data_IF_453780327155
#
_entry.id   IF_453780327155
#
_cell.length_a   1.000
_cell.length_b   1.000
_cell.length_c   1.000
_cell.angle_alpha   90.00
_cell.angle_beta   90.00
_cell.angle_gamma   90.00
#
_symmetry.space_group_name_H-M   'P 1'
#
loop_
_entity.id
_entity.type
_entity.pdbx_description
1 polymer ?
#
# COMPACT_ATOMS: atom_id res chain seq x y z
N UNK A 1 -18.49 -4.75 -11.39
CA UNK A 1 -18.43 -5.96 -10.67
C UNK A 1 -17.00 -6.20 -10.13
N UNK A 2 -17.19 -6.83 -8.68
CA UNK A 2 -15.99 -6.91 -7.76
C UNK A 2 -15.70 -8.59 -7.87
N UNK A 3 -14.52 -9.12 -8.13
CA UNK A 3 -13.84 -10.58 -8.05
C UNK A 3 -14.82 -11.15 -7.31
N UNK A 4 -14.65 -10.86 -5.82
CA UNK A 4 -15.37 -10.90 -5.06
C UNK A 4 -16.86 -11.40 -5.27
N UNK A 5 -17.49 -10.63 -5.63
CA UNK A 5 -19.21 -10.77 -5.80
C UNK A 5 -19.10 -12.50 -6.49
N UNK A 6 -18.04 -12.80 -7.42
CA UNK A 6 -18.68 -14.14 -8.09
C UNK A 6 -17.67 -14.76 -7.57
N UNK A 7 -17.22 -14.78 -6.55
CA UNK A 7 -16.50 -15.73 -5.47
C UNK A 7 -17.36 -16.14 -4.59
N UNK A 8 -18.33 -15.26 -4.03
CA UNK A 8 -19.54 -15.32 -3.28
C UNK A 8 -20.79 -16.22 -3.84
N UNK A 9 -20.72 -16.31 -4.94
CA UNK A 9 -21.99 -16.86 -6.09
C UNK A 9 -21.38 -18.54 -6.15
N UNK A 10 -20.13 -18.99 -5.82
CA UNK A 10 -19.21 -19.75 -5.93
C UNK A 10 -18.94 -20.26 -7.26
N UNK A 11 -18.50 -19.17 -8.45
CA UNK A 11 -17.85 -19.29 -9.42
C UNK A 11 -16.35 -19.17 -8.78
N UNK A 12 -15.04 -19.18 -9.87
CA UNK A 12 -13.94 -19.23 -9.97
C UNK A 12 -13.17 -17.99 -10.84
N UNK A 13 -12.46 -17.23 -10.28
CA UNK A 13 -11.94 -16.07 -10.88
C UNK A 13 -10.55 -16.74 -12.08
N UNK A 14 -10.77 -17.31 -13.12
CA UNK A 14 -9.85 -17.41 -13.93
C UNK A 14 -9.31 -16.50 -14.75
N UNK A 15 -7.52 -16.37 -14.70
CA UNK A 15 -6.92 -15.45 -15.44
C UNK A 15 -6.91 -15.92 -17.01
N UNK A 16 -7.20 -14.80 -17.83
CA UNK A 16 -7.31 -15.04 -19.41
C UNK A 16 -6.00 -14.34 -19.81
N UNK A 17 -5.38 -15.43 -20.07
CA UNK A 17 -3.47 -15.14 -20.34
C UNK A 17 -3.71 -13.79 -21.56
N UNK A 18 -4.48 -13.80 -22.75
CA UNK A 18 -4.78 -13.15 -23.79
C UNK A 18 -5.36 -11.93 -23.80
N UNK A 19 -5.58 -11.85 -22.54
CA UNK A 19 -6.48 -10.59 -22.28
C UNK A 19 -5.06 -9.02 -21.80
N UNK A 20 -4.61 -8.71 -22.87
CA UNK A 20 -3.64 -8.05 -22.43
C UNK A 20 -4.25 -6.22 -22.71
N UNK A 21 -3.44 -5.48 -21.56
CA UNK A 21 -4.16 -4.21 -21.38
C UNK A 21 -2.77 -3.54 -21.17
N UNK A 22 -2.47 -2.00 -21.87
CA UNK A 22 -1.34 -0.97 -22.05
C UNK A 22 -1.61 0.23 -20.92
N UNK A 23 -1.17 0.44 -19.74
CA UNK A 23 -1.64 1.75 -19.40
C UNK A 23 -0.32 2.23 -19.10
N UNK A 24 -0.17 3.81 -19.66
CA UNK A 24 0.70 4.73 -19.21
C UNK A 24 0.78 4.46 -17.73
N UNK A 25 2.50 4.53 -17.13
CA UNK A 25 2.76 4.54 -16.03
C UNK A 25 2.56 6.38 -15.19
N UNK A 26 2.21 5.95 -14.31
CA UNK A 26 1.81 7.07 -13.65
C UNK A 26 3.06 8.46 -13.75
N UNK A 27 2.95 9.51 -14.08
CA UNK A 27 4.29 10.44 -14.04
C UNK A 27 4.59 11.16 -13.27
N UNK A 28 3.66 10.69 -11.88
CA UNK A 28 4.18 11.54 -10.75
C UNK A 28 4.21 11.03 -9.44
N UNK A 29 5.02 10.99 -8.45
CA UNK A 29 4.75 10.35 -6.94
C UNK A 29 3.72 10.81 -6.04
N UNK A 30 2.91 12.02 -6.46
CA UNK A 30 1.98 12.48 -6.15
C UNK A 30 0.69 11.71 -6.73
N UNK A 31 0.45 11.56 -7.93
CA UNK A 31 -0.10 11.28 -9.13
C UNK A 31 -0.02 9.12 -8.18
N UNK A 32 0.51 8.64 -8.31
CA UNK A 32 0.69 7.43 -7.44
C UNK A 32 0.39 7.57 -6.02
N UNK A 33 0.48 8.45 -5.08
CA UNK A 33 0.33 8.88 -3.81
C UNK A 33 -1.58 8.42 -3.79
N UNK A 34 -2.43 9.44 -4.92
CA UNK A 34 -3.23 9.67 -4.90
C UNK A 34 -4.37 8.69 -5.16
N UNK A 35 -3.50 7.85 -6.26
CA UNK A 35 -3.95 6.50 -7.13
C UNK A 35 -4.00 5.57 -5.61
N UNK A 36 -2.87 5.27 -4.88
CA UNK A 36 -2.49 4.25 -3.71
C UNK A 36 -3.59 4.55 -3.34
N UNK A 37 -4.24 5.92 -2.32
CA UNK A 37 -4.91 6.11 -1.12
C UNK A 37 -6.45 5.56 -1.92
N UNK A 38 -6.57 5.91 -3.00
CA UNK A 38 -7.74 5.13 -3.61
C UNK A 38 -7.97 3.69 -3.90
N UNK A 39 -6.90 3.39 -4.19
CA UNK A 39 -7.34 1.81 -4.56
C UNK A 39 -7.41 0.94 -2.51
N UNK A 40 -6.56 1.73 -1.90
CA UNK A 40 -6.44 1.34 -0.58
C UNK A 40 -8.10 1.46 -0.06
N UNK A 41 -8.51 2.76 -0.24
CA UNK A 41 -9.79 2.68 0.04
C UNK A 41 -11.44 2.04 -0.15
N UNK A 42 -10.67 1.95 -1.43
CA UNK A 42 -11.66 0.68 -2.46
C UNK A 42 -12.00 -0.31 -1.87
N UNK A 43 -10.48 -0.77 -1.66
CA UNK A 43 -10.60 -2.33 -1.24
C UNK A 43 -10.71 -2.55 0.07
N UNK A 44 -10.18 -1.36 0.82
CA UNK A 44 -10.96 -1.92 2.33
C UNK A 44 -12.43 -1.47 2.39
N UNK A 45 -13.29 -0.88 1.63
CA UNK A 45 -14.80 -1.41 1.70
C UNK A 45 -15.13 -2.26 1.03
N UNK A 46 -14.72 -3.06 0.22
CA UNK A 46 -15.07 -4.45 -0.77
C UNK A 46 -14.56 -5.13 0.30
N UNK A 47 -13.31 -5.32 1.08
CA UNK A 47 -13.27 -6.65 2.05
C UNK A 47 -14.57 -6.22 3.18
N UNK A 48 -14.39 -5.07 3.38
CA UNK A 48 -15.93 -4.82 4.82
C UNK A 48 -16.99 -5.39 4.40
N UNK A 49 -17.29 -5.12 3.24
CA UNK A 49 -18.79 -5.53 2.60
C UNK A 49 -18.73 -6.93 2.28
N UNK A 50 -17.81 -7.31 1.64
CA UNK A 50 -17.73 -9.16 1.63
C UNK A 50 -16.76 -10.16 3.00
N UNK A 51 -17.00 -9.47 4.35
CA UNK A 51 -16.43 -9.69 5.37
C UNK A 51 -16.65 -10.83 5.66
N UNK A 52 -17.99 -11.61 5.56
CA UNK A 52 -18.01 -13.02 5.43
C UNK A 52 -17.19 -13.98 4.17
N UNK A 53 -17.04 -13.51 3.61
CA UNK A 53 -15.82 -14.49 2.50
C UNK A 53 -14.37 -14.81 3.26
N UNK A 54 -13.88 -14.29 4.62
CA UNK A 54 -12.94 -14.62 5.45
C UNK A 54 -13.25 -15.75 6.10
N UNK A 55 -14.68 -16.28 6.16
CA UNK A 55 -14.71 -17.50 7.41
C UNK A 55 -14.36 -18.73 6.41
N UNK A 56 -13.06 -19.05 7.18
CA UNK A 56 -12.16 -20.69 6.58
C UNK A 56 -13.37 -21.58 6.14
N UNK A 57 -14.31 -21.52 7.11
CA UNK A 57 -15.16 -23.09 7.34
C UNK A 57 -15.81 -23.12 6.03
N UNK A 58 -16.10 -21.56 5.33
CA UNK A 58 -17.01 -21.98 4.06
C UNK A 58 -16.29 -21.67 3.33
N UNK A 59 -14.77 -21.29 2.92
CA UNK A 59 -14.19 -20.45 1.62
C UNK A 59 -12.91 -21.41 1.81
N UNK A 60 -12.45 -22.38 2.81
CA UNK A 60 -11.19 -22.59 2.76
C UNK A 60 -9.74 -21.82 3.03
N UNK A 61 -9.20 -22.22 1.49
CA UNK A 61 -7.89 -21.68 1.45
C UNK A 61 -8.06 -20.65 1.15
N UNK A 62 -9.45 -19.90 0.26
CA UNK A 62 -9.46 -18.45 -0.37
C UNK A 62 -9.53 -17.24 0.96
N UNK A 63 -10.26 -17.91 1.87
CA UNK A 63 -10.42 -17.10 2.68
C UNK A 63 -8.84 -16.97 3.34
N UNK A 64 -8.22 -17.36 3.84
CA UNK A 64 -7.01 -17.42 4.43
C UNK A 64 -5.73 -16.56 3.01
N UNK A 65 -5.99 -16.64 2.05
CA UNK A 65 -5.33 -15.98 1.25
C UNK A 65 -5.60 -14.37 1.29
N UNK A 66 -7.13 -14.69 1.02
CA UNK A 66 -7.54 -13.20 0.98
C UNK A 66 -7.41 -12.16 2.30
N UNK A 67 -7.28 -12.75 3.41
CA UNK A 67 -6.54 -12.31 5.19
C UNK A 67 -5.18 -12.19 4.80
N UNK A 68 -4.07 -13.24 3.87
CA UNK A 68 -2.81 -12.41 4.03
C UNK A 68 -2.18 -11.41 3.38
N UNK A 69 -3.29 -11.80 2.11
CA UNK A 69 -2.47 -10.62 0.93
C UNK A 69 -3.02 -9.42 0.77
N UNK A 70 -4.30 -9.39 1.69
CA UNK A 70 -5.31 -8.17 1.49
C UNK A 70 -5.25 -7.46 2.83
N UNK A 71 -5.88 -8.13 3.92
CA UNK A 71 -5.56 -7.55 4.88
C UNK A 71 -4.57 -6.72 6.25
N UNK A 72 -3.68 -8.01 5.53
CA UNK A 72 -2.50 -7.65 6.54
C UNK A 72 -0.93 -6.85 5.01
N UNK A 73 -1.57 -7.03 3.73
CA UNK A 73 -0.90 -5.51 3.55
C UNK A 73 -1.40 -4.44 3.93
N UNK A 74 -2.79 -4.18 4.15
CA UNK A 74 -3.28 -2.59 4.15
C UNK A 74 -2.88 -2.73 5.27
N UNK A 75 -1.97 -3.52 6.51
CA UNK A 75 -1.75 -3.26 8.41
C UNK A 75 0.04 -3.09 8.19
N UNK A 76 0.15 -3.16 7.03
CA UNK A 76 1.89 -2.75 7.15
C UNK A 76 2.01 -1.41 7.48
N UNK A 77 2.08 -0.39 7.54
CA UNK A 77 2.02 0.72 7.57
C UNK A 77 1.96 0.75 9.34
N UNK A 78 0.76 -0.06 9.84
CA UNK A 78 0.45 0.26 11.28
C UNK A 78 1.50 -0.86 12.40
N UNK A 79 2.01 -1.69 11.17
CA UNK A 79 3.16 -2.91 12.04
C UNK A 79 4.29 -1.61 11.75
N UNK A 80 4.26 -0.82 9.98
CA UNK A 80 5.84 -0.12 10.80
C UNK A 80 5.92 0.92 11.89
N UNK A 81 5.05 1.55 12.18
CA UNK A 81 4.89 2.55 12.64
C UNK A 81 4.89 1.75 14.41
N UNK A 82 3.81 0.57 14.88
CA UNK A 82 4.50 0.09 15.96
C UNK A 82 6.05 -0.46 16.40
N UNK A 83 6.65 -1.37 15.16
CA UNK A 83 7.98 -1.41 15.21
C UNK A 83 8.79 -0.24 15.41
N UNK A 84 9.03 0.94 14.96
CA UNK A 84 9.52 2.16 15.32
C UNK A 84 9.17 2.34 16.58
N UNK A 85 8.03 2.32 17.13
CA UNK A 85 8.02 2.31 18.26
C UNK A 85 8.67 1.44 19.61
N UNK A 86 8.40 0.35 19.33
CA UNK A 86 9.46 -0.52 20.14
C UNK A 86 10.58 -0.37 19.89
N UNK A 87 11.35 -0.22 18.86
CA UNK A 87 12.75 0.08 18.50
C UNK A 87 13.33 1.45 19.21
N UNK A 88 12.09 2.21 19.59
CA UNK A 88 12.54 3.83 20.42
C UNK A 88 12.28 3.22 21.42
N UNK A 89 11.01 2.61 22.30
CA UNK A 89 11.43 1.70 23.70
C UNK A 89 12.28 1.21 23.70
N UNK A 90 13.45 0.31 22.94
CA UNK A 90 14.65 -0.74 23.26
C UNK A 90 15.50 0.14 23.32
N UNK A 91 15.75 0.84 22.46
CA UNK A 91 17.04 1.68 22.22
C UNK A 91 17.73 1.91 23.46
N UNK A 92 17.72 1.80 24.92
CA UNK A 92 18.44 1.83 25.74
C UNK A 92 18.88 0.73 26.92
N UNK A 93 18.34 -0.26 25.89
CA UNK A 93 18.37 -2.10 26.61
C UNK A 93 19.41 -2.41 25.54
N UNK A 94 20.17 -2.12 24.65
CA UNK A 94 21.15 -3.05 23.89
C UNK A 94 21.44 -1.75 22.67
N UNK A 95 22.51 -1.87 22.30
CA UNK A 95 23.28 -1.18 21.21
C UNK A 95 22.90 -1.56 19.66
N UNK A 96 22.39 -2.23 19.65
CA UNK A 96 21.47 -3.05 18.49
C UNK A 96 20.39 -2.24 17.92
N UNK A 97 19.75 -2.28 19.09
CA UNK A 97 18.28 -1.65 19.04
C UNK A 97 18.39 -0.02 18.88
N UNK A 98 19.63 0.55 19.48
CA UNK A 98 19.73 1.85 19.33
C UNK A 98 19.87 2.45 17.70
N UNK A 99 20.83 1.13 17.03
CA UNK A 99 21.17 1.38 15.76
C UNK A 99 20.15 1.23 14.59
N UNK A 100 18.96 0.77 15.36
CA UNK A 100 17.81 -0.10 14.23
C UNK A 100 17.33 1.07 14.80
N UNK A 101 16.63 1.75 15.78
CA UNK A 101 16.06 3.17 15.82
C UNK A 101 16.57 4.41 14.89
N UNK A 102 18.06 4.47 15.25
CA UNK A 102 18.32 5.38 14.33
C UNK A 102 18.74 4.87 12.57
N UNK A 103 18.64 4.25 12.55
CA UNK A 103 18.88 3.49 11.09
C UNK A 103 17.32 3.90 10.11
N UNK A 104 15.89 3.53 11.21
CA UNK A 104 14.97 3.99 10.49
C UNK A 104 14.75 5.79 11.06
N UNK A 105 15.31 6.38 11.31
CA UNK A 105 14.96 7.48 12.08
C UNK A 105 15.50 8.37 10.46
N UNK A 106 16.97 7.81 9.81
CA UNK A 106 17.64 8.07 9.00
C UNK A 106 17.32 7.91 7.72
N UNK A 107 16.56 6.52 7.15
CA UNK A 107 15.40 6.47 6.40
C UNK A 107 14.26 6.71 6.03
N UNK A 108 13.61 7.73 7.12
CA UNK A 108 12.67 8.51 6.78
C UNK A 108 13.36 9.92 7.02
N UNK A 109 14.58 10.51 7.32
CA UNK A 109 14.65 11.87 7.04
C UNK A 109 15.50 11.70 5.33
N UNK A 110 15.98 11.05 4.80
CA UNK A 110 16.21 10.60 3.41
C UNK A 110 14.97 10.60 2.62
N UNK A 111 13.98 9.76 2.79
CA UNK A 111 13.12 9.88 2.32
C UNK A 111 12.24 11.28 2.09
N UNK A 112 12.41 12.17 2.89
CA UNK A 112 12.20 13.78 2.96
C UNK A 112 12.74 14.23 2.01
N UNK A 113 14.01 14.10 2.26
CA UNK A 113 15.06 14.71 1.37
C UNK A 113 14.65 14.28 -0.27
N UNK A 114 14.44 13.54 -0.52
CA UNK A 114 14.77 12.72 -1.74
C UNK A 114 13.65 13.44 -2.99
N UNK A 115 14.31 14.23 -3.94
CA UNK A 115 13.48 15.09 -5.23
C UNK A 115 13.20 13.48 -5.94
N UNK A 116 11.75 13.80 -6.12
CA UNK A 116 11.30 12.28 -6.97
C UNK A 116 11.50 12.71 -8.60
N UNK A 117 12.12 13.75 -9.10
CA UNK A 117 12.04 13.55 -10.80
C UNK A 117 13.85 13.46 -10.86
N UNK A 118 14.98 13.71 -10.04
CA UNK A 118 16.47 13.46 -10.01
C UNK A 118 17.10 12.46 -9.83
N UNK A 119 16.65 11.47 -8.93
CA UNK A 119 16.99 10.64 -7.96
C UNK A 119 16.99 8.86 -9.46
N UNK A 120 16.79 8.47 -9.80
CA UNK A 120 16.47 6.83 -10.56
C UNK A 120 17.50 6.84 -11.43
N UNK A 121 18.39 7.74 -12.39
CA UNK A 121 18.99 8.11 -13.62
C UNK A 121 21.07 8.17 -13.32
N UNK A 122 21.43 7.82 -12.55
CA UNK A 122 22.53 8.56 -11.81
C UNK A 122 23.82 8.13 -11.24
N UNK A 123 22.99 6.94 -9.86
CA UNK A 123 24.04 6.73 -9.17
C UNK A 123 23.05 5.66 -8.45
N UNK A 124 23.77 4.85 -7.98
CA UNK A 124 23.39 3.85 -6.72
C UNK A 124 22.65 4.23 -5.54
N UNK A 125 23.12 5.56 -5.35
CA UNK A 125 22.84 6.23 -3.85
C UNK A 125 21.19 7.15 -4.29
N UNK A 126 21.27 7.48 -5.65
CA UNK A 126 19.97 7.71 -6.28
C UNK A 126 18.69 7.26 -6.38
N UNK A 127 18.71 5.31 -6.67
CA UNK A 127 18.20 4.84 -6.92
C UNK A 127 17.99 4.17 -5.45
N UNK A 128 18.79 4.17 -4.23
CA UNK A 128 18.05 3.61 -2.91
C UNK A 128 17.24 5.28 -2.55
N UNK A 129 17.64 6.40 -2.37
CA UNK A 129 16.74 7.29 -1.87
C UNK A 129 15.52 7.23 -3.00
N UNK A 130 15.47 6.87 -4.28
CA UNK A 130 14.24 6.91 -4.90
C UNK A 130 13.23 5.83 -4.25
N UNK A 131 13.68 4.64 -3.97
CA UNK A 131 13.10 3.45 -3.39
C UNK A 131 12.75 4.09 -1.64
N UNK A 132 13.69 4.74 -1.15
CA UNK A 132 12.99 5.28 0.28
C UNK A 132 11.85 5.80 0.14
N UNK A 133 11.90 6.67 -0.77
CA UNK A 133 10.95 8.01 -1.13
C UNK A 133 9.47 6.96 -1.41
N UNK A 134 9.52 6.36 -2.48
CA UNK A 134 8.42 5.48 -2.99
C UNK A 134 7.83 4.56 -1.48
N UNK A 135 8.89 4.29 -1.16
CA UNK A 135 8.41 3.06 -0.16
C UNK A 135 7.60 4.03 1.32
N UNK A 136 7.83 5.26 1.73
CA UNK A 136 7.38 5.78 2.70
C UNK A 136 6.20 6.34 2.23
N UNK A 137 6.40 7.00 0.91
CA UNK A 137 4.98 7.83 0.41
C UNK A 137 4.12 6.57 0.07
N UNK A 138 3.80 5.53 -0.50
CA UNK A 138 2.89 4.32 -0.69
C UNK A 138 2.29 3.97 0.72
N UNK A 139 3.37 3.95 1.78
CA UNK A 139 2.56 3.67 2.96
C UNK A 139 1.94 4.63 3.80
N UNK A 140 2.44 5.85 3.48
CA UNK A 140 1.69 7.15 3.66
C UNK A 140 -0.10 7.61 3.05
N UNK A 141 -0.12 6.70 1.74
CA UNK A 141 -1.45 6.51 1.17
C UNK A 141 -1.96 5.62 1.82
N UNK A 142 -1.35 4.24 1.98
CA UNK A 142 -2.36 3.27 2.70
C UNK A 142 -3.02 3.77 3.75
N UNK A 143 -2.31 4.76 4.72
CA UNK A 143 -2.78 5.28 6.22
C UNK A 143 -4.03 6.55 5.40
N UNK A 144 -3.88 7.15 4.71
CA UNK A 144 -4.65 8.19 3.76
C UNK A 144 -5.70 7.52 3.44
N UNK A 145 -5.73 6.03 2.86
CA UNK A 145 -7.11 5.73 2.00
C UNK A 145 -7.12 4.78 3.47
N UNK A 146 -6.59 4.64 4.66
CA UNK A 146 -7.59 3.54 5.92
C UNK A 146 -8.19 5.46 6.64
N UNK A 147 -7.96 6.31 6.56
CA UNK A 147 -8.48 7.52 7.03
C UNK A 147 -9.58 7.98 6.39
N UNK A 148 -9.79 7.99 5.14
CA UNK A 148 -10.49 8.15 4.42
C UNK A 148 -12.30 7.02 4.48
N UNK A 149 -11.64 5.90 4.57
CA UNK A 149 -12.43 4.39 4.60
C UNK A 149 -13.37 4.79 5.58
N UNK A 150 -12.43 4.90 7.07
CA UNK A 150 -13.03 5.14 8.11
C UNK A 150 -13.80 6.72 8.79
N UNK A 151 -13.68 7.46 8.25
CA UNK A 151 -14.46 8.49 7.68
C UNK A 151 -15.75 8.43 6.68
N UNK A 152 -15.88 7.34 5.89
CA UNK A 152 -16.74 7.15 5.54
C UNK A 152 -17.07 7.67 3.77
N UNK A 153 -15.67 8.32 3.70
CA UNK A 153 -15.70 9.76 2.21
C UNK A 153 -15.33 8.49 1.16
N UNK A 154 -16.52 8.16 0.44
CA UNK A 154 -16.34 7.38 -1.08
C UNK A 154 -15.47 8.47 -2.35
N UNK A 155 -14.51 7.38 -2.80
CA UNK A 155 -13.89 8.57 -3.97
C UNK A 155 -14.81 7.64 -4.98
N UNK A 156 -16.16 8.56 -5.96
CA UNK A 156 -17.19 8.08 -6.90
C UNK A 156 -16.61 8.44 -8.21
N UNK A 157 -15.94 9.83 -8.22
CA UNK A 157 -15.67 10.53 -9.36
C UNK A 157 -14.22 9.63 -9.79
N UNK A 158 -14.26 9.67 -11.06
CA UNK A 158 -12.90 9.38 -12.00
C UNK A 158 -12.49 9.92 -12.02
N UNK A 159 -11.32 10.72 -11.75
CA UNK A 159 -10.40 11.95 -12.53
C UNK A 159 -9.52 11.67 -13.39
N UNK A 160 -9.73 11.72 -14.63
CA UNK A 160 -8.50 11.53 -15.46
C UNK A 160 -7.83 12.59 -15.56
N UNK A 161 -6.34 12.29 -15.19
CA UNK A 161 -5.23 13.05 -15.82
C UNK A 161 -5.56 13.06 -17.09
N UNK A 162 -6.03 13.92 -17.77
CA UNK A 162 -5.68 14.35 -19.40
C UNK A 162 -4.81 15.12 -19.26
N UNK A 163 -3.33 14.83 -19.62
CA UNK A 163 -2.78 15.16 -19.93
C UNK A 163 -2.78 16.07 -21.53
N UNK A 164 -3.26 17.64 -21.08
CA UNK A 164 -3.16 18.39 -22.33
C UNK A 164 -1.92 18.25 -23.22
N UNK A 165 -1.80 16.97 -24.15
CA UNK A 165 -0.64 17.75 -24.76
C UNK A 165 -0.97 18.47 -26.43
#
# INVERSE_FOLDING_TARGET
>A
MLPLSVVEQGYRCVFAEEACCSEQPGTSLESEFRRQSRITNRTLRALWRHRHLLNPLRYGLFSFFLFSHKWVRFLAPVFLALSAVSLALLARTSTVYLVAALSALIGVALSAVSKPEVTFHRSSWGRLLGFLNTFFTINAAVLQGWWKFLRGQRDVTWQHDRSTA
#
